data_IF_455948109016
#
_entry.id   IF_455948109016
#
_cell.length_a   1.000
_cell.length_b   1.000
_cell.length_c   1.000
_cell.angle_alpha   90.00
_cell.angle_beta   90.00
_cell.angle_gamma   90.00
#
_symmetry.space_group_name_H-M   'P 1'
#
loop_
_entity.id
_entity.type
_entity.pdbx_description
1 polymer ?
#
# COMPACT_ATOMS: atom_id res chain seq x y z
N UNK A 1 -17.30 13.51 -27.86
CA UNK A 1 -16.13 12.98 -27.51
C UNK A 1 -15.76 12.99 -26.07
N UNK A 2 -15.74 12.00 -25.10
CA UNK A 2 -15.23 12.57 -23.95
C UNK A 2 -15.68 11.68 -23.03
N UNK A 3 -16.99 11.24 -22.68
CA UNK A 3 -17.10 10.35 -21.15
C UNK A 3 -16.59 8.59 -21.64
N UNK A 4 -16.44 8.14 -22.43
CA UNK A 4 -15.95 6.62 -22.36
C UNK A 4 -14.27 6.63 -22.48
N UNK A 5 -13.38 8.06 -22.91
CA UNK A 5 -12.34 8.22 -22.22
C UNK A 5 -11.78 8.86 -21.29
N UNK A 6 -12.60 9.38 -20.88
CA UNK A 6 -12.69 9.90 -18.84
C UNK A 6 -12.93 8.27 -18.06
N UNK A 7 -13.30 7.57 -18.36
CA UNK A 7 -13.70 6.85 -17.31
C UNK A 7 -12.60 5.46 -17.38
N UNK A 8 -12.07 5.42 -19.20
CA UNK A 8 -11.13 4.41 -18.96
C UNK A 8 -9.64 5.21 -18.17
N UNK A 9 -9.42 6.61 -18.11
CA UNK A 9 -7.98 7.17 -17.85
C UNK A 9 -8.31 6.68 -16.30
N UNK A 10 -9.39 6.66 -15.53
CA UNK A 10 -9.70 6.77 -14.25
C UNK A 10 -10.11 5.42 -13.42
N UNK A 11 -10.43 4.18 -14.56
CA UNK A 11 -9.87 2.71 -14.00
C UNK A 11 -8.48 2.55 -13.97
N UNK A 12 -7.77 3.24 -15.40
CA UNK A 12 -6.30 3.36 -15.47
C UNK A 12 -5.68 3.72 -13.97
N UNK A 13 -5.97 4.76 -13.45
CA UNK A 13 -5.26 5.46 -12.70
C UNK A 13 -5.39 4.40 -11.17
N UNK A 14 -6.79 3.93 -11.08
CA UNK A 14 -6.98 3.32 -9.70
C UNK A 14 -6.28 1.83 -9.81
N UNK A 15 -6.53 1.61 -10.95
CA UNK A 15 -5.34 -0.19 -11.17
C UNK A 15 -3.87 0.16 -10.38
N UNK A 16 -3.44 1.24 -11.58
CA UNK A 16 -2.27 2.02 -11.09
C UNK A 16 -1.66 2.28 -9.82
N UNK A 17 -2.45 2.75 -9.46
CA UNK A 17 -2.74 2.65 -7.51
C UNK A 17 -2.28 1.45 -6.58
N UNK A 18 -3.13 0.93 -6.53
CA UNK A 18 -3.35 -0.81 -6.11
C UNK A 18 -2.05 -1.07 -6.52
N UNK A 19 -1.48 -1.12 -7.81
CA UNK A 19 -0.36 -1.61 -8.29
C UNK A 19 0.97 -0.89 -7.47
N UNK A 20 0.77 0.24 -7.33
CA UNK A 20 2.13 0.88 -6.87
C UNK A 20 1.99 0.54 -4.92
N UNK A 21 0.38 0.44 -4.47
CA UNK A 21 0.91 -0.31 -3.12
C UNK A 21 0.93 -1.62 -3.08
N UNK A 22 0.91 -2.25 -4.07
CA UNK A 22 1.53 -4.06 -3.72
C UNK A 22 2.84 -4.14 -3.93
N UNK A 23 3.46 -3.16 -4.82
CA UNK A 23 5.05 -3.02 -4.97
C UNK A 23 6.02 -2.01 -3.94
N UNK A 24 4.94 -1.23 -2.71
CA UNK A 24 5.80 -0.08 -2.26
C UNK A 24 5.68 -1.14 -1.15
N UNK A 25 4.21 -1.92 -0.50
CA UNK A 25 4.11 -2.54 0.94
C UNK A 25 5.62 -3.50 1.01
N UNK A 26 6.10 -4.58 0.75
CA UNK A 26 7.02 -5.12 0.86
C UNK A 26 8.47 -4.28 1.19
N UNK A 27 8.58 -3.45 0.50
CA UNK A 27 9.75 -2.47 0.58
C UNK A 27 9.84 -1.33 1.88
N UNK A 28 8.59 -1.13 2.23
CA UNK A 28 7.90 -0.32 3.09
C UNK A 28 8.10 -1.30 4.47
N UNK A 29 7.72 -2.43 4.82
CA UNK A 29 7.54 -3.42 5.69
C UNK A 29 9.05 -4.30 6.12
N UNK A 30 9.99 -4.17 5.03
CA UNK A 30 11.58 -4.11 5.23
C UNK A 30 12.41 -3.15 6.02
N UNK A 31 12.06 -2.10 5.50
CA UNK A 31 12.18 -0.94 6.30
C UNK A 31 11.63 -0.22 7.87
N UNK A 32 10.08 -0.78 7.63
CA UNK A 32 10.20 -1.23 9.21
C UNK A 32 10.42 -1.87 9.96
N UNK A 33 10.52 -3.01 9.26
CA UNK A 33 10.76 -4.53 10.43
C UNK A 33 11.99 -5.11 10.94
N UNK A 34 13.64 -4.11 9.94
CA UNK A 34 14.77 -4.03 10.28
C UNK A 34 15.41 -5.61 10.15
N UNK A 35 15.86 -6.19 9.15
CA UNK A 35 16.74 -6.94 9.01
C UNK A 35 18.30 -6.43 8.53
N UNK A 36 17.97 -5.02 7.83
CA UNK A 36 19.41 -4.28 6.97
C UNK A 36 19.32 -2.64 8.03
N UNK A 37 19.71 -2.33 8.62
CA UNK A 37 20.15 -1.23 9.81
C UNK A 37 19.95 0.00 9.22
N UNK A 38 19.23 0.59 9.54
CA UNK A 38 18.22 2.27 9.39
C UNK A 38 17.56 2.34 8.30
N UNK A 39 16.27 2.77 8.75
CA UNK A 39 14.79 3.57 7.70
C UNK A 39 14.44 4.37 8.58
N UNK A 40 13.53 4.15 9.94
CA UNK A 40 12.51 5.18 10.69
C UNK A 40 12.49 5.04 12.07
N UNK A 41 12.66 5.85 12.68
CA UNK A 41 12.28 6.27 14.04
C UNK A 41 10.74 5.63 14.37
N UNK A 42 10.30 4.84 15.85
CA UNK A 42 9.35 5.28 15.96
C UNK A 42 7.84 6.02 15.63
N UNK A 43 8.47 7.12 15.90
CA UNK A 43 7.31 8.17 15.03
C UNK A 43 7.41 7.91 13.80
N UNK A 44 8.44 7.47 13.11
CA UNK A 44 8.49 7.70 11.21
C UNK A 44 7.84 6.08 11.54
N UNK A 45 7.79 5.19 11.92
CA UNK A 45 6.93 3.74 11.65
C UNK A 45 5.81 4.35 11.99
N UNK A 46 4.94 4.75 13.15
CA UNK A 46 3.68 5.18 13.38
C UNK A 46 3.29 6.13 12.24
N UNK A 47 4.18 7.13 11.61
CA UNK A 47 3.57 7.81 10.26
C UNK A 47 3.21 7.20 9.86
N UNK A 48 4.35 6.40 8.75
CA UNK A 48 4.13 5.67 7.40
C UNK A 48 2.91 4.63 8.33
N UNK A 49 2.52 3.64 9.06
CA UNK A 49 1.60 2.93 9.24
C UNK A 49 -0.38 4.09 9.14
N UNK A 50 0.02 5.07 9.60
CA UNK A 50 -1.03 6.16 9.28
C UNK A 50 -0.99 6.21 7.48
N UNK A 51 -0.09 6.43 6.90
CA UNK A 51 -0.21 7.29 5.55
C UNK A 51 -0.66 5.90 4.83
N UNK A 52 -0.10 4.38 5.02
CA UNK A 52 -0.52 3.59 4.31
C UNK A 52 -2.32 3.21 4.59
N UNK A 53 -2.84 3.65 6.01
CA UNK A 53 -3.71 2.96 6.49
C UNK A 53 -4.93 4.18 5.72
N UNK A 54 -4.28 5.43 5.54
CA UNK A 54 -5.30 5.90 4.99
C UNK A 54 -5.18 6.26 3.53
N UNK A 55 -4.27 5.54 3.01
CA UNK A 55 -3.99 5.36 1.62
C UNK A 55 -5.17 4.21 0.89
N UNK A 56 -5.21 3.13 1.60
CA UNK A 56 -5.47 1.98 1.72
C UNK A 56 -7.08 2.40 2.50
N UNK A 57 -7.84 3.16 2.96
CA UNK A 57 -9.23 3.54 3.10
C UNK A 57 -9.54 4.57 2.30
N UNK A 58 -8.67 5.13 0.81
CA UNK A 58 -9.14 5.97 0.20
C UNK A 58 -9.54 5.01 -1.42
N UNK A 59 -9.16 3.19 -1.47
CA UNK A 59 -9.40 2.43 -2.19
C UNK A 59 -11.55 2.35 -2.22
N UNK A 60 -11.53 2.92 -3.51
CA UNK A 60 -13.20 2.87 -3.56
C UNK A 60 -13.41 1.48 -3.44
N UNK A 61 -12.90 -0.14 -4.38
CA UNK A 61 -13.32 -1.21 -4.02
C UNK A 61 -12.81 -1.99 -2.79
N UNK A 62 -13.58 -2.35 -1.91
CA UNK A 62 -13.74 -3.40 -1.03
C UNK A 62 -12.88 -4.34 -1.12
N UNK A 63 -12.11 -5.14 -2.27
CA UNK A 63 -11.84 -5.83 -2.91
C UNK A 63 -10.39 -6.25 -2.97
N UNK A 64 -10.27 -4.64 -3.49
CA UNK A 64 -8.55 -3.63 -3.41
C UNK A 64 -8.25 -3.70 -1.92
N UNK A 65 -9.00 -3.36 -1.48
CA UNK A 65 -8.46 -2.94 0.42
C UNK A 65 -7.93 -4.57 0.59
N UNK A 66 -8.99 -5.03 0.93
CA UNK A 66 -8.73 -6.56 0.97
C UNK A 66 -7.43 -7.40 0.93
N UNK A 67 -7.27 -7.38 -0.94
CA UNK A 67 -5.87 -7.46 -1.48
C UNK A 67 -4.72 -6.94 -0.82
N UNK A 68 -4.89 -5.56 -0.80
CA UNK A 68 -3.83 -5.21 -0.09
C UNK A 68 -3.27 -4.76 1.16
N UNK A 69 -4.63 -5.23 2.28
CA UNK A 69 -4.55 -5.65 3.40
C UNK A 69 -4.22 -6.76 3.45
N UNK A 70 -4.38 -8.23 3.22
CA UNK A 70 -3.64 -9.05 3.40
C UNK A 70 -2.59 -9.33 2.43
N UNK A 71 -2.09 -8.89 1.63
CA UNK A 71 -0.33 -8.64 1.18
C UNK A 71 0.66 -7.73 2.68
N UNK A 72 -0.11 -7.09 3.14
CA UNK A 72 0.51 -6.27 4.10
C UNK A 72 0.53 -6.98 5.01
N UNK A 73 -0.37 -7.85 5.76
CA UNK A 73 -0.37 -8.60 7.16
C UNK A 73 0.49 -9.87 6.44
N UNK A 74 0.48 -10.45 5.35
CA UNK A 74 1.65 -11.22 5.07
C UNK A 74 3.45 -10.84 4.93
N UNK A 75 3.41 -9.64 4.85
CA UNK A 75 5.14 -8.93 4.80
C UNK A 75 5.44 -8.57 5.91
N UNK A 76 3.93 -8.05 6.60
CA UNK A 76 4.79 -8.04 8.27
C UNK A 76 4.73 -9.24 9.18
N UNK A 77 4.07 -10.07 8.96
CA UNK A 77 4.37 -11.09 9.83
C UNK A 77 5.16 -12.09 9.33
N UNK A 78 5.35 -12.45 7.98
CA UNK A 78 7.01 -13.11 7.24
C UNK A 78 8.39 -13.26 8.08
N UNK A 79 8.49 -11.48 8.23
CA UNK A 79 9.27 -10.76 9.10
C UNK A 79 9.66 -10.45 10.37
N UNK A 80 8.74 -11.64 11.18
CA UNK A 80 9.13 -12.01 12.60
C UNK A 80 9.10 -13.04 12.83
N UNK A 81 9.40 -14.15 12.24
CA UNK A 81 10.01 -15.47 12.08
C UNK A 81 11.32 -15.86 12.08
#
# INVERSE_FOLDING_TARGET
MDETDNESKQEQHKLTEVQTLMLWLPLLCRASNGTDVLVLSIDGKAELERVLEATIEMLEEEKDQEKVLSLWLHHLLKQTE
#
